data_IF_411436632506
#
_entry.id   IF_411436632506
#
_cell.length_a   1.000
_cell.length_b   1.000
_cell.length_c   1.000
_cell.angle_alpha   90.00
_cell.angle_beta   90.00
_cell.angle_gamma   90.00
#
_symmetry.space_group_name_H-M   'P 1'
#
loop_
_entity.id
_entity.type
_entity.pdbx_description
1 polymer ?
#
# COMPACT_ATOMS: atom_id res chain seq x y z
N UNK A 1 -12.48 -16.18 -16.42
CA UNK A 1 -12.49 -14.26 -16.30
C UNK A 1 -11.66 -13.68 -17.19
N UNK A 2 -12.50 -13.00 -18.33
CA UNK A 2 -11.54 -12.60 -19.36
C UNK A 2 -11.36 -10.90 -19.52
N UNK A 3 -10.61 -10.20 -19.33
CA UNK A 3 -10.50 -9.22 -19.55
C UNK A 3 -9.84 -8.31 -20.51
N UNK A 4 -10.36 -7.10 -21.27
CA UNK A 4 -9.81 -6.57 -22.43
C UNK A 4 -8.85 -5.10 -22.36
N UNK A 5 -7.94 -5.08 -22.94
CA UNK A 5 -7.06 -3.37 -22.54
C UNK A 5 -8.19 -2.79 -23.18
N UNK A 6 -8.75 -1.71 -22.45
CA UNK A 6 -9.45 -0.42 -23.22
C UNK A 6 -8.69 1.21 -23.60
N UNK A 7 -7.45 0.87 -22.43
CA UNK A 7 -7.04 2.22 -22.65
C UNK A 7 -5.77 2.37 -22.23
N UNK A 8 -4.77 3.46 -23.10
CA UNK A 8 -3.88 3.40 -22.15
C UNK A 8 -3.25 5.37 -22.30
N UNK A 9 -3.10 5.57 -20.84
CA UNK A 9 -2.50 7.07 -20.70
C UNK A 9 -1.49 7.49 -20.14
N UNK A 10 -0.70 7.84 -21.31
CA UNK A 10 0.72 8.55 -20.98
C UNK A 10 0.90 9.25 -20.35
N UNK A 11 1.98 9.22 -18.97
CA UNK A 11 2.29 9.85 -18.45
C UNK A 11 1.78 10.08 -17.23
N UNK A 12 0.85 9.13 -16.75
CA UNK A 12 0.31 9.13 -15.06
C UNK A 12 1.30 8.71 -13.92
N UNK A 13 1.07 10.30 -13.36
CA UNK A 13 1.87 10.25 -11.99
C UNK A 13 1.21 9.93 -11.12
N UNK A 14 -0.04 10.22 -10.26
CA UNK A 14 -0.94 9.35 -9.42
C UNK A 14 -2.58 8.95 -10.36
N UNK A 15 -2.98 8.06 -9.58
CA UNK A 15 -3.94 7.39 -9.93
C UNK A 15 -5.01 6.65 -8.74
N UNK A 16 -6.21 6.62 -8.32
CA UNK A 16 -7.00 6.64 -7.83
C UNK A 16 -7.76 5.28 -8.15
N UNK A 17 -7.51 4.21 -8.26
CA UNK A 17 -8.30 3.15 -8.95
C UNK A 17 -10.11 3.42 -8.87
N UNK A 18 -10.33 3.55 -7.44
CA UNK A 18 -11.63 3.12 -6.71
C UNK A 18 -12.38 4.32 -7.90
N UNK A 19 -11.99 5.93 -7.99
CA UNK A 19 -12.51 6.83 -8.24
C UNK A 19 -12.39 7.42 -9.81
N UNK A 20 -11.50 6.26 -10.15
CA UNK A 20 -10.95 6.72 -11.60
C UNK A 20 -10.31 8.36 -12.06
N UNK A 21 -10.05 8.57 -10.79
CA UNK A 21 -9.27 9.79 -10.86
C UNK A 21 -7.68 9.95 -11.07
N UNK A 22 -7.29 10.46 -12.07
CA UNK A 22 -5.73 10.33 -12.24
C UNK A 22 -5.22 11.74 -12.67
N UNK A 23 -3.58 12.01 -12.44
CA UNK A 23 -2.72 12.85 -12.51
C UNK A 23 -2.06 12.52 -13.84
N UNK A 24 -1.59 13.64 -14.82
CA UNK A 24 -1.20 13.22 -15.90
C UNK A 24 -0.29 14.96 -16.26
N UNK A 25 0.78 14.44 -16.70
CA UNK A 25 1.59 15.39 -17.06
C UNK A 25 2.07 15.98 -18.37
N UNK A 26 1.59 14.93 -19.66
CA UNK A 26 1.49 15.09 -20.90
C UNK A 26 0.32 14.65 -21.41
N UNK A 27 -0.35 15.52 -22.52
CA UNK A 27 0.06 16.50 -23.15
C UNK A 27 -0.44 17.95 -22.21
N UNK A 28 -1.11 17.97 -21.27
CA UNK A 28 -1.17 19.16 -20.30
C UNK A 28 -1.35 18.47 -19.13
N UNK A 29 -0.77 19.37 -18.43
CA UNK A 29 -0.53 19.09 -16.94
C UNK A 29 -1.86 19.37 -16.08
N UNK A 30 -2.34 18.12 -14.87
CA UNK A 30 -3.51 18.11 -14.81
C UNK A 30 -4.34 17.23 -13.77
N UNK A 31 -5.44 17.41 -13.77
CA UNK A 31 -5.99 16.26 -13.15
C UNK A 31 -7.15 15.62 -14.20
N UNK A 32 -7.51 14.44 -14.59
CA UNK A 32 -9.12 14.29 -14.61
C UNK A 32 -9.74 13.53 -13.97
N UNK A 33 -10.63 13.96 -13.59
CA UNK A 33 -11.86 12.94 -12.87
C UNK A 33 -13.08 13.49 -13.08
N UNK A 34 -13.75 12.43 -13.37
CA UNK A 34 -15.41 12.20 -14.22
C UNK A 34 -15.30 12.91 -15.09
N UNK A 35 -13.78 12.67 -16.53
CA UNK A 35 -14.14 13.08 -17.18
C UNK A 35 -13.78 14.65 -17.61
N UNK A 36 -13.86 15.52 -16.59
CA UNK A 36 -13.10 16.52 -16.30
C UNK A 36 -12.41 16.71 -16.37
N UNK A 37 -11.07 17.77 -16.83
CA UNK A 37 -9.55 18.11 -16.91
C UNK A 37 -9.66 19.43 -16.56
N UNK A 38 -8.99 19.32 -15.28
CA UNK A 38 -8.57 20.30 -14.24
C UNK A 38 -6.90 20.52 -14.39
N UNK A 39 -6.69 21.86 -15.56
CA UNK A 39 -5.27 22.20 -15.22
C UNK A 39 -4.83 22.48 -14.08
N UNK A 40 -3.46 22.40 -14.30
CA UNK A 40 -2.83 22.26 -12.74
C UNK A 40 -1.01 23.11 -13.49
N UNK A 41 -0.53 23.64 -13.03
CA UNK A 41 1.18 24.63 -12.85
C UNK A 41 1.69 23.22 -12.52
N UNK A 42 1.57 22.60 -11.41
CA UNK A 42 2.12 20.95 -11.15
C UNK A 42 1.21 20.18 -10.64
N UNK A 43 1.57 18.56 -11.32
CA UNK A 43 1.08 17.54 -11.60
C UNK A 43 1.15 16.86 -9.87
N UNK A 44 0.42 16.46 -9.42
CA UNK A 44 -0.10 15.51 -8.34
C UNK A 44 1.06 14.38 -7.93
N UNK A 45 1.64 13.89 -6.99
CA UNK A 45 1.92 12.64 -7.16
C UNK A 45 1.63 11.80 -6.08
N UNK A 46 0.59 12.22 -5.32
CA UNK A 46 -0.18 11.37 -4.92
C UNK A 46 -1.91 12.44 -4.97
N UNK A 47 -2.88 11.23 -5.55
CA UNK A 47 -4.45 11.36 -5.93
C UNK A 47 -4.93 10.69 -4.69
N UNK A 48 -6.12 10.98 -4.23
CA UNK A 48 -7.31 10.10 -3.50
C UNK A 48 -8.99 10.62 -3.70
N UNK A 49 -9.18 10.18 -3.77
CA UNK A 49 -11.14 11.15 -3.63
C UNK A 49 -12.01 10.39 -2.79
N UNK A 50 -12.48 11.32 -2.17
CA UNK A 50 -13.28 10.91 -0.74
C UNK A 50 -14.71 11.22 -0.90
N UNK A 51 -15.57 11.00 -1.11
CA UNK A 51 -16.64 11.32 -1.27
C UNK A 51 -17.00 12.48 -2.71
N UNK A 52 -17.48 13.61 -2.43
CA UNK A 52 -17.23 14.78 -3.58
C UNK A 52 -16.18 15.62 -3.45
N UNK A 53 -15.00 15.12 -2.50
CA UNK A 53 -13.66 16.22 -2.60
C UNK A 53 -12.63 15.41 -3.22
N UNK A 54 -11.54 16.17 -4.04
CA UNK A 54 -10.17 14.97 -4.37
C UNK A 54 -9.37 15.70 -3.85
N UNK A 55 -8.15 14.97 -2.80
CA UNK A 55 -7.37 15.50 -2.36
C UNK A 55 -5.67 14.99 -3.41
N UNK A 56 -4.60 15.77 -3.40
CA UNK A 56 -3.99 15.63 -4.11
C UNK A 56 -2.12 16.20 -3.70
N UNK A 57 -1.62 15.71 -3.30
CA UNK A 57 -0.33 16.26 -2.81
C UNK A 57 0.66 16.68 -3.84
N UNK A 58 1.28 17.73 -3.90
CA UNK A 58 2.40 17.72 -5.38
C UNK A 58 3.87 17.30 -4.40
N UNK A 59 4.92 17.42 -5.48
CA UNK A 59 6.15 17.40 -5.19
C UNK A 59 6.57 18.09 -3.96
N UNK A 60 6.41 18.85 -3.43
CA UNK A 60 6.96 20.25 -2.61
C UNK A 60 5.70 20.11 -1.33
N UNK A 61 4.88 18.88 -1.19
CA UNK A 61 4.39 18.41 0.15
C UNK A 61 2.90 19.64 0.25
N UNK A 62 2.78 19.87 -1.01
CA UNK A 62 1.72 20.48 -0.50
C UNK A 62 0.27 19.61 -0.98
N UNK A 63 -0.15 19.72 -0.21
CA UNK A 63 -1.80 19.27 -0.12
C UNK A 63 -3.18 20.09 -0.30
N UNK A 64 -3.84 20.00 -1.67
CA UNK A 64 -5.02 20.61 -1.94
C UNK A 64 -6.07 19.43 -2.24
N UNK A 65 -6.89 20.54 -1.12
CA UNK A 65 -9.01 19.74 -1.43
C UNK A 65 -9.60 20.47 -2.18
N UNK A 66 -9.70 20.08 -3.73
CA UNK A 66 -11.21 19.76 -4.59
C UNK A 66 -12.12 19.71 -4.55
N UNK A 67 -13.17 20.67 -4.64
CA UNK A 67 -14.76 19.98 -4.74
C UNK A 67 -14.85 20.71 -5.93
N UNK A 68 -16.03 19.78 -6.32
CA UNK A 68 -16.31 20.17 -8.09
C UNK A 68 -15.50 20.55 -8.63
N UNK A 69 -14.14 20.56 -9.00
CA UNK A 69 -13.44 20.75 -9.41
C UNK A 69 -13.09 22.25 -9.32
N UNK A 70 -13.54 22.91 -8.04
CA UNK A 70 -12.67 24.09 -7.17
C UNK A 70 -11.84 24.16 -6.63
N UNK A 71 -10.58 24.69 -6.24
CA UNK A 71 -9.88 24.29 -5.46
C UNK A 71 -9.97 25.18 -3.72
N UNK A 72 -10.65 24.14 -3.18
CA UNK A 72 -11.36 24.73 -1.42
C UNK A 72 -10.13 25.07 -0.67
N UNK A 73 -8.88 24.11 -0.78
CA UNK A 73 -7.65 25.03 0.24
C UNK A 73 -6.58 24.22 0.01
N UNK A 74 -5.62 24.87 0.63
CA UNK A 74 -4.13 24.13 -0.19
C UNK A 74 -3.43 24.06 1.75
N UNK A 75 -2.76 23.22 2.03
CA UNK A 75 -2.42 22.98 3.27
C UNK A 75 -0.67 22.75 2.90
N UNK A 76 0.04 23.44 2.94
CA UNK A 76 1.70 22.94 3.38
C UNK A 76 1.89 22.05 4.25
N UNK A 77 3.36 20.95 3.88
CA UNK A 77 3.82 20.52 4.66
C UNK A 77 2.41 19.06 5.23
N UNK A 78 1.92 18.44 4.12
CA UNK A 78 0.60 17.61 4.49
C UNK A 78 0.44 16.71 3.76
N UNK A 79 -0.28 15.55 4.33
CA UNK A 79 0.15 14.25 3.35
C UNK A 79 -1.29 13.52 4.11
N UNK A 80 -1.55 12.65 3.10
CA UNK A 80 -2.34 11.63 3.27
C UNK A 80 -1.96 10.85 4.41
N UNK A 81 -2.95 10.55 4.58
CA UNK A 81 -3.05 9.08 6.26
C UNK A 81 -3.43 8.08 5.23
N UNK A 82 -2.48 7.15 5.56
CA UNK A 82 -2.70 5.48 5.11
C UNK A 82 -4.02 4.67 5.36
N UNK A 83 -4.75 5.02 6.49
CA UNK A 83 -5.49 4.95 6.54
C UNK A 83 -6.73 5.53 7.00
N UNK A 84 -6.52 6.93 6.97
CA UNK A 84 -7.67 8.12 7.52
C UNK A 84 -9.10 7.64 7.16
N UNK A 85 -10.04 7.56 8.07
CA UNK A 85 -11.85 8.09 8.01
C UNK A 85 -11.51 9.84 7.77
N UNK A 86 -11.80 9.92 6.59
CA UNK A 86 -12.01 10.85 5.35
C UNK A 86 -11.29 12.41 5.74
N UNK A 87 -11.11 12.48 7.04
CA UNK A 87 -11.42 14.15 8.00
C UNK A 87 -10.03 14.49 8.33
N UNK A 88 -8.83 13.41 8.07
CA UNK A 88 -7.76 13.73 9.25
C UNK A 88 -6.47 13.45 8.32
N UNK A 89 -5.60 14.56 8.23
CA UNK A 89 -4.95 14.37 7.08
C UNK A 89 -3.17 13.88 8.11
N UNK A 90 -2.23 13.43 7.50
CA UNK A 90 -1.19 14.05 8.24
C UNK A 90 -0.53 15.29 8.02
N UNK A 91 0.03 15.75 8.88
CA UNK A 91 0.60 17.14 9.16
C UNK A 91 2.55 17.50 9.61
N UNK A 92 3.05 17.71 8.46
CA UNK A 92 4.45 17.80 9.27
C UNK A 92 5.29 19.03 9.09
N UNK A 93 6.24 18.96 10.02
CA UNK A 93 7.72 20.47 10.14
C UNK A 93 8.51 19.75 9.87
N UNK A 94 9.63 20.37 9.61
CA UNK A 94 10.92 20.64 9.51
C UNK A 94 11.59 21.15 10.64
N UNK A 95 12.44 21.31 11.56
CA UNK A 95 13.65 22.00 12.32
C UNK A 95 14.64 22.16 10.98
N UNK A 96 15.34 22.94 11.75
CA UNK A 96 17.02 23.38 10.73
C UNK A 96 18.09 22.56 10.87
N UNK A 97 17.36 20.99 11.47
CA UNK A 97 18.53 20.15 11.18
C UNK A 97 18.07 19.34 9.99
N UNK A 98 16.65 19.70 9.83
CA UNK A 98 15.66 18.86 9.08
C UNK A 98 15.32 17.22 9.42
N UNK A 99 15.19 17.26 10.95
CA UNK A 99 14.40 16.38 11.85
C UNK A 99 12.82 16.60 11.49
N UNK A 100 12.20 15.63 11.21
CA UNK A 100 10.78 15.50 10.82
C UNK A 100 10.10 15.18 11.97
N UNK A 101 8.91 15.96 12.32
CA UNK A 101 7.95 16.06 13.33
C UNK A 101 6.73 16.41 12.83
N UNK A 102 5.94 15.28 13.19
CA UNK A 102 4.38 14.64 12.44
C UNK A 102 3.35 15.14 13.81
N UNK A 103 2.25 15.19 13.46
CA UNK A 103 1.47 15.06 13.75
C UNK A 103 -0.12 15.46 13.06
N UNK A 104 -1.25 15.13 13.77
CA UNK A 104 -2.45 14.90 12.47
C UNK A 104 -3.32 16.35 12.90
N UNK A 105 -4.07 16.66 11.76
CA UNK A 105 -4.84 17.64 11.54
C UNK A 105 -6.26 17.26 10.96
N UNK A 106 -6.99 17.80 11.90
CA UNK A 106 -8.55 17.52 12.16
C UNK A 106 -8.61 18.32 11.13
N UNK A 107 -9.23 18.11 9.65
CA UNK A 107 -9.66 19.38 8.66
C UNK A 107 -11.49 19.81 8.89
N UNK A 108 -12.35 19.11 10.06
CA UNK A 108 -13.22 19.57 10.36
C UNK A 108 -13.30 20.77 11.58
N UNK A 109 -12.20 20.72 12.83
CA UNK A 109 -12.06 21.73 13.52
C UNK A 109 -11.02 22.71 13.18
N UNK A 110 -9.92 22.54 12.10
CA UNK A 110 -8.58 22.81 11.43
C UNK A 110 -8.06 22.94 12.63
N UNK A 111 -7.58 21.64 13.21
CA UNK A 111 -6.77 21.43 15.27
C UNK A 111 -5.57 20.83 14.22
N UNK A 112 -4.72 20.92 15.16
CA UNK A 112 -3.75 19.85 15.56
C UNK A 112 -4.77 19.28 16.77
N UNK A 113 -4.40 17.23 16.80
CA UNK A 113 -4.92 16.44 17.47
C UNK A 113 -3.78 16.28 17.99
N UNK A 114 -2.68 16.16 17.98
CA UNK A 114 -1.55 16.14 19.48
C UNK A 114 -0.94 17.39 19.74
N UNK A 115 -1.14 17.38 20.88
CA UNK A 115 -1.02 18.62 21.70
C UNK A 115 0.46 19.50 21.38
N UNK A 116 1.49 18.69 20.84
CA UNK A 116 2.38 19.16 19.90
C UNK A 116 2.82 18.34 18.71
N UNK A 117 3.67 18.54 17.93
CA UNK A 117 4.30 17.64 16.40
C UNK A 117 5.08 16.88 17.20
N UNK A 118 5.42 15.52 17.06
CA UNK A 118 6.71 14.67 17.74
C UNK A 118 7.74 13.88 16.68
N UNK A 119 8.59 14.10 16.76
CA UNK A 119 9.80 13.47 15.80
C UNK A 119 9.60 11.74 15.33
N UNK A 120 8.44 11.11 15.33
CA UNK A 120 8.11 10.02 14.96
C UNK A 120 6.85 9.93 13.72
N UNK A 121 6.82 8.78 12.65
CA UNK A 121 5.84 8.74 12.01
C UNK A 121 4.68 8.47 12.76
N UNK A 122 3.57 8.38 12.13
CA UNK A 122 2.67 8.09 12.76
C UNK A 122 1.60 6.73 11.96
N UNK A 123 0.90 6.32 12.76
CA UNK A 123 -0.30 5.23 12.29
C UNK A 123 -1.24 5.61 12.84
N UNK A 124 -2.84 5.78 12.74
CA UNK A 124 -3.71 6.45 12.95
C UNK A 124 -4.68 5.12 12.43
N UNK A 125 -5.75 4.62 13.38
CA UNK A 125 -6.61 4.03 13.00
C UNK A 125 -8.00 3.92 14.15
N UNK A 126 -8.89 4.26 13.94
CA UNK A 126 -10.31 4.47 14.52
C UNK A 126 -9.85 5.81 15.71
N UNK A 127 -9.52 5.23 17.22
CA UNK A 127 -9.03 6.17 17.84
C UNK A 127 -7.47 5.83 19.05
N UNK A 128 -7.14 5.13 18.43
CA UNK A 128 -5.67 4.57 18.41
C UNK A 128 -4.45 5.49 17.50
N UNK A 129 -3.10 6.31 18.20
CA UNK A 129 -1.97 6.81 17.82
C UNK A 129 -0.76 5.93 18.17
N UNK A 130 -0.62 5.50 17.04
CA UNK A 130 0.65 4.88 17.21
C UNK A 130 1.82 5.68 16.86
N UNK A 131 2.81 5.97 17.63
CA UNK A 131 4.33 6.58 17.14
C UNK A 131 5.15 5.81 16.81
N UNK A 132 5.79 5.80 15.38
CA UNK A 132 7.16 4.31 15.09
C UNK A 132 8.30 5.12 14.94
N UNK A 133 8.98 4.38 14.98
CA UNK A 133 10.35 4.98 14.01
C UNK A 133 11.20 3.95 13.29
N UNK A 134 11.01 3.77 12.41
CA UNK A 134 11.47 2.55 11.47
C UNK A 134 13.18 2.60 11.34
N UNK A 135 13.78 3.46 11.33
CA UNK A 135 15.26 3.18 11.55
C UNK A 135 15.58 2.32 12.57
N UNK A 136 14.94 2.88 13.93
CA UNK A 136 15.28 2.76 15.50
C UNK A 136 14.41 1.43 16.36
N UNK A 137 13.24 0.98 15.04
CA UNK A 137 12.64 -0.30 15.59
C UNK A 137 12.09 0.05 16.65
N UNK A 138 11.65 1.32 16.72
CA UNK A 138 10.72 1.80 18.57
C UNK A 138 9.27 1.98 17.87
N UNK A 139 8.28 1.79 18.76
CA UNK A 139 6.71 1.37 18.12
C UNK A 139 6.53 2.01 19.92
N UNK A 140 5.22 3.33 19.87
CA UNK A 140 5.01 3.74 21.11
C UNK A 140 3.62 3.42 20.50
N UNK A 141 2.62 3.32 21.48
CA UNK A 141 1.26 3.70 21.90
C UNK A 141 1.17 5.71 22.81
N UNK A 142 0.10 6.51 22.18
CA UNK A 142 0.93 7.41 23.01
C UNK A 142 -1.16 8.10 22.84
N UNK A 143 -1.16 8.92 23.70
CA UNK A 143 -2.57 9.52 23.71
C UNK A 143 -2.63 10.83 23.08
N UNK A 144 -3.47 11.84 23.10
CA UNK A 144 -3.04 12.94 22.39
C UNK A 144 -2.30 14.14 22.75
N UNK A 145 -2.25 13.74 24.69
CA UNK A 145 -1.34 14.87 24.99
C UNK A 145 -0.12 14.05 24.90
N UNK A 146 0.85 12.81 24.43
CA UNK A 146 1.97 12.29 24.19
C UNK A 146 1.78 11.64 24.80
N UNK A 147 1.65 11.22 26.12
CA UNK A 147 1.73 10.44 27.34
C UNK A 147 2.21 9.08 26.76
N UNK A 148 2.97 8.41 26.57
CA UNK A 148 3.60 7.10 26.55
C UNK A 148 2.67 6.12 27.19
N UNK A 149 1.61 5.44 26.55
CA UNK A 149 1.16 4.52 27.75
C UNK A 149 1.47 3.15 27.33
N UNK A 150 2.54 2.73 26.55
CA UNK A 150 3.36 1.63 26.66
C UNK A 150 4.08 1.86 25.42
N UNK A 151 5.44 1.01 25.11
CA UNK A 151 6.60 1.11 24.35
C UNK A 151 7.22 -0.20 24.02
N UNK A 152 7.28 -0.53 22.49
CA UNK A 152 7.98 -1.84 22.21
C UNK A 152 9.08 -1.88 21.39
N UNK A 153 10.01 -2.65 21.15
CA UNK A 153 11.24 -1.83 20.41
C UNK A 153 11.58 -3.78 19.52
N UNK A 154 11.81 -3.60 18.28
CA UNK A 154 12.24 -4.43 17.39
C UNK A 154 13.17 -5.52 18.32
N UNK A 155 13.95 -4.98 18.49
CA UNK A 155 15.39 -5.67 19.15
C UNK A 155 15.05 -6.41 20.40
N UNK A 156 13.90 -6.09 21.33
CA UNK A 156 13.55 -7.19 21.69
C UNK A 156 13.15 -8.47 21.92
N UNK A 157 12.81 -8.61 20.18
CA UNK A 157 12.31 -10.04 20.11
C UNK A 157 13.86 -10.86 19.85
N UNK A 158 15.21 -10.35 20.67
CA UNK A 158 16.38 -11.14 20.22
C UNK A 158 16.72 -10.98 19.00
N UNK A 159 17.31 -12.57 18.56
CA UNK A 159 18.60 -12.53 17.66
C UNK A 159 17.52 -11.94 16.02
N UNK A 160 18.00 -11.03 15.22
CA UNK A 160 17.47 -11.53 13.65
C UNK A 160 17.55 -12.99 12.94
N UNK A 161 16.45 -12.28 12.29
CA UNK A 161 16.36 -13.12 11.26
C UNK A 161 17.06 -14.16 10.46
N UNK A 162 18.20 -12.94 10.18
CA UNK A 162 19.31 -13.33 9.52
C UNK A 162 20.91 -12.75 10.11
N UNK A 163 21.43 -13.16 10.72
CA UNK A 163 22.82 -13.22 11.64
C UNK A 163 23.40 -11.61 11.21
N UNK A 164 23.72 -11.13 10.20
CA UNK A 164 24.74 -10.30 9.89
C UNK A 164 23.56 -8.95 9.17
N UNK A 165 22.32 -8.85 9.24
CA UNK A 165 22.10 -7.75 9.57
C UNK A 165 20.64 -7.45 10.81
N UNK A 166 20.40 -6.19 10.61
CA UNK A 166 19.62 -5.51 12.07
C UNK A 166 18.05 -5.50 11.43
N UNK A 167 17.51 -5.96 12.03
CA UNK A 167 15.79 -5.60 11.75
C UNK A 167 15.12 -5.06 12.26
N UNK A 168 14.44 -4.22 11.44
CA UNK A 168 13.74 -2.85 11.70
C UNK A 168 12.22 -2.86 11.23
N UNK A 169 11.68 -1.95 11.34
CA UNK A 169 10.14 -1.71 11.20
C UNK A 169 10.20 -1.54 9.45
N UNK A 170 9.17 -2.55 8.71
CA UNK A 170 9.15 -2.34 7.13
C UNK A 170 7.69 -1.50 7.20
N UNK A 171 6.58 -2.06 8.01
CA UNK A 171 4.90 -1.31 7.66
C UNK A 171 4.23 -1.53 9.21
N UNK A 172 3.43 -0.69 9.61
CA UNK A 172 2.44 -1.34 10.52
C UNK A 172 1.31 -1.80 9.58
N UNK A 173 0.74 -3.34 9.47
CA UNK A 173 0.37 -3.87 9.13
C UNK A 173 -1.78 -3.18 8.94
N UNK A 174 -1.79 -3.01 10.39
CA UNK A 174 -3.29 -2.97 11.19
C UNK A 174 -3.54 -3.21 12.64
N UNK A 175 -4.57 -3.14 13.11
CA UNK A 175 -4.77 -3.43 14.22
C UNK A 175 -6.30 -4.47 13.75
N UNK A 176 -5.75 -5.74 14.03
CA UNK A 176 -7.19 -6.73 14.24
C UNK A 176 -7.37 -7.69 15.39
N UNK A 177 -8.21 -7.98 15.76
CA UNK A 177 -8.62 -8.90 16.73
C UNK A 177 -7.69 -8.12 18.13
N UNK A 178 -7.90 -7.22 18.54
CA UNK A 178 -6.77 -6.50 19.98
C UNK A 178 -5.47 -6.30 19.95
N UNK A 179 -4.82 -6.60 18.69
CA UNK A 179 -3.78 -6.65 18.55
C UNK A 179 -3.22 -5.49 17.36
N UNK A 180 -2.05 -4.85 17.29
CA UNK A 180 -0.89 -4.13 16.86
C UNK A 180 -0.04 -5.06 15.84
N UNK A 181 -0.75 -5.47 14.62
CA UNK A 181 0.34 -5.69 13.59
C UNK A 181 1.50 -5.04 12.66
N UNK A 182 2.79 -5.64 13.00
CA UNK A 182 3.61 -5.13 12.46
C UNK A 182 4.50 -6.37 12.02
N UNK A 183 5.06 -5.36 10.53
CA UNK A 183 5.77 -6.19 9.54
C UNK A 183 6.95 -5.97 9.62
N UNK A 184 8.13 -6.40 9.90
CA UNK A 184 10.05 -5.72 9.48
C UNK A 184 10.18 -6.31 8.16
N UNK A 185 11.82 -5.58 8.07
CA UNK A 185 12.33 -5.36 7.08
C UNK A 185 12.26 -6.84 6.86
N UNK A 186 13.15 -7.49 8.16
CA UNK A 186 13.50 -8.77 7.64
C UNK A 186 12.33 -10.34 7.56
N UNK A 187 11.20 -9.23 7.43
CA UNK A 187 10.03 -10.38 7.09
C UNK A 187 9.61 -11.42 7.98
N UNK A 188 9.75 -10.50 9.55
CA UNK A 188 9.21 -10.90 10.61
C UNK A 188 7.74 -9.92 10.48
N UNK A 189 6.29 -11.23 10.96
CA UNK A 189 5.29 -10.20 11.53
C UNK A 189 5.11 -10.47 13.06
N UNK A 190 4.69 -9.73 13.18
CA UNK A 190 4.70 -9.23 14.80
C UNK A 190 3.13 -8.82 15.40
N UNK A 191 2.70 -9.51 16.33
CA UNK A 191 1.50 -9.07 16.85
C UNK A 191 2.07 -8.49 18.42
N UNK A 192 1.69 -7.42 18.33
CA UNK A 192 1.36 -6.45 19.50
C UNK A 192 0.15 -6.58 20.51
N UNK A 193 0.15 -6.51 22.22
CA UNK A 193 -1.28 -6.76 22.21
C UNK A 193 -1.78 -4.92 22.40
N UNK A 194 -2.82 -4.68 21.88
CA UNK A 194 -2.64 -3.04 21.74
C UNK A 194 -3.05 -2.43 22.69
N UNK A 195 -3.30 -3.05 24.08
CA UNK A 195 -3.81 -2.33 25.66
C UNK A 195 -2.27 -2.31 26.13
N UNK A 196 -1.20 -3.13 26.09
CA UNK A 196 0.47 -3.51 26.94
C UNK A 196 1.32 -3.32 25.94
N UNK A 197 1.15 -3.38 25.06
CA UNK A 197 2.34 -3.51 24.17
C UNK A 197 3.02 -5.08 23.97
N UNK A 198 3.02 -5.78 24.74
CA UNK A 198 3.39 -6.91 24.96
C UNK A 198 3.05 -8.01 23.41
N UNK A 199 4.17 -8.62 22.73
CA UNK A 199 4.19 -9.47 21.91
C UNK A 199 3.38 -10.96 22.52
N UNK A 200 2.55 -11.05 21.20
CA UNK A 200 1.24 -12.20 21.57
C UNK A 200 2.15 -13.35 20.80
N UNK A 201 2.46 -12.48 19.69
CA UNK A 201 2.59 -13.58 18.59
C UNK A 201 3.52 -13.10 17.62
N UNK A 202 4.60 -13.92 17.15
CA UNK A 202 5.34 -13.72 15.95
C UNK A 202 6.02 -15.00 15.32
N UNK A 203 5.74 -14.89 13.40
CA UNK A 203 6.38 -15.05 13.08
C UNK A 203 7.20 -15.15 11.10
N UNK A 204 7.68 -15.11 10.81
CA UNK A 204 8.47 -15.31 9.67
C UNK A 204 7.84 -15.84 8.53
N UNK A 205 7.28 -14.25 7.72
CA UNK A 205 6.62 -15.02 6.84
C UNK A 205 6.41 -13.70 5.65
N UNK A 206 5.80 -14.17 4.34
CA UNK A 206 6.91 -13.44 3.11
C UNK A 206 4.77 -12.67 2.33
N UNK A 207 5.30 -11.20 2.27
CA UNK A 207 4.10 -10.15 1.67
C UNK A 207 3.14 -10.58 2.26
N UNK A 208 2.76 -9.60 3.52
CA UNK A 208 1.88 -9.61 4.64
C UNK A 208 0.78 -8.52 4.21
N UNK A 209 -0.57 -9.08 4.44
CA UNK A 209 -1.81 -8.43 4.29
C UNK A 209 -2.61 -8.28 5.12
N UNK A 210 -3.72 -6.98 5.96
CA UNK A 210 -4.78 -7.55 6.68
C UNK A 210 -5.98 -7.75 5.74
N UNK A 211 -6.90 -8.48 5.77
CA UNK A 211 -8.00 -8.79 5.48
C UNK A 211 -9.12 -8.17 6.06
N UNK A 212 -9.62 -6.44 5.46
CA UNK A 212 -10.31 -6.01 7.01
C UNK A 212 -11.93 -6.28 6.99
N UNK A 213 -12.63 -7.49 6.04
CA UNK A 213 -13.64 -8.27 6.35
C UNK A 213 -13.44 -9.77 7.15
N UNK A 214 -12.20 -10.28 6.88
CA UNK A 214 -12.38 -11.34 8.30
C UNK A 214 -11.11 -10.90 9.10
N UNK A 215 -10.68 -10.00 9.38
CA UNK A 215 -9.56 -9.77 10.03
C UNK A 215 -8.31 -10.62 10.65
N UNK A 216 -7.93 -11.78 8.99
CA UNK A 216 -6.63 -12.29 9.00
C UNK A 216 -5.70 -11.90 8.16
N UNK A 217 -4.80 -12.29 8.60
CA UNK A 217 -3.39 -11.72 7.80
C UNK A 217 -2.99 -12.71 6.48
N UNK A 218 -3.23 -12.36 5.73
CA UNK A 218 -2.65 -13.11 4.30
C UNK A 218 -1.26 -13.04 4.03
N UNK A 219 -0.17 -13.90 4.17
CA UNK A 219 0.86 -14.29 3.62
C UNK A 219 1.01 -14.41 2.12
N UNK A 220 1.25 -13.81 1.48
CA UNK A 220 1.66 -13.96 -0.42
C UNK A 220 2.72 -14.06 -0.65
N UNK A 221 2.93 -14.92 -1.58
CA UNK A 221 4.38 -14.69 -2.26
C UNK A 221 4.34 -15.22 -3.21
N UNK A 222 5.94 -16.08 -3.72
CA UNK A 222 5.77 -16.19 -5.04
C UNK A 222 5.68 -17.70 -5.36
N UNK A 223 5.84 -18.47 -3.98
CA UNK A 223 5.66 -19.80 -3.47
C UNK A 223 4.39 -20.71 -3.21
N UNK A 224 3.57 -19.40 -2.83
CA UNK A 224 2.46 -19.60 -1.89
C UNK A 224 1.33 -18.70 -1.34
N UNK A 225 0.41 -19.17 -0.74
CA UNK A 225 0.08 -17.98 0.32
C UNK A 225 -0.51 -18.87 1.99
N UNK A 226 -0.54 -18.00 2.84
CA UNK A 226 -0.67 -18.92 3.90
C UNK A 226 -1.92 -17.41 4.82
N UNK A 227 -2.63 -18.25 5.41
CA UNK A 227 -3.57 -17.26 6.14
C UNK A 227 -3.58 -17.64 7.47
N UNK A 228 -3.08 -16.37 8.29
CA UNK A 228 -2.52 -16.39 9.66
C UNK A 228 -4.44 -16.16 10.06
N UNK A 229 -4.70 -16.77 11.24
CA UNK A 229 -5.53 -16.38 11.84
C UNK A 229 -5.46 -15.40 13.14
N UNK A 230 -5.80 -14.11 13.20
CA UNK A 230 -5.25 -13.21 14.40
C UNK A 230 -5.83 -13.38 15.54
N UNK A 231 -7.42 -13.73 15.61
CA UNK A 231 -7.84 -14.40 17.00
C UNK A 231 -6.91 -15.77 17.55
N UNK A 232 -6.72 -16.32 16.75
CA UNK A 232 -6.25 -17.72 17.66
C UNK A 232 -4.83 -17.71 17.54
N UNK A 233 -4.14 -17.14 16.72
CA UNK A 233 -2.60 -17.25 16.38
C UNK A 233 -1.97 -18.00 15.96
N UNK A 234 -2.60 -18.98 14.78
CA UNK A 234 -2.84 -19.97 13.87
C UNK A 234 -3.11 -19.63 12.39
N UNK A 235 -2.16 -21.07 11.92
CA UNK A 235 -2.39 -20.88 10.32
C UNK A 235 -3.68 -21.38 10.22
N UNK A 236 -4.45 -21.29 9.67
CA UNK A 236 -5.89 -21.88 9.18
C UNK A 236 -5.37 -22.39 7.71
N UNK A 237 -4.74 -22.06 6.63
CA UNK A 237 -4.50 -22.55 5.60
C UNK A 237 -3.31 -22.08 5.29
N UNK A 238 -3.06 -23.27 4.60
CA UNK A 238 -1.84 -23.15 3.39
C UNK A 238 -1.78 -23.61 2.04
N UNK A 239 -0.90 -22.68 0.96
CA UNK A 239 -1.44 -23.27 -0.33
C UNK A 239 0.34 -22.95 -0.91
N UNK A 240 0.86 -24.16 -1.45
CA UNK A 240 2.00 -24.15 -2.35
C UNK A 240 2.25 -24.57 -3.65
N UNK A 241 1.99 -22.96 -4.39
CA UNK A 241 1.88 -23.16 -5.85
C UNK A 241 2.68 -24.35 -6.36
N UNK A 242 3.72 -24.66 -6.29
CA UNK A 242 4.57 -25.59 -6.74
C UNK A 242 4.03 -26.71 -6.80
N UNK A 243 3.63 -27.66 -5.74
CA UNK A 243 2.82 -28.56 -5.62
C UNK A 243 1.11 -28.53 -5.90
N UNK A 244 0.61 -27.85 -5.72
CA UNK A 244 -1.03 -27.98 -6.06
C UNK A 244 -1.46 -26.79 -7.14
N UNK A 245 -0.71 -26.31 -8.23
CA UNK A 245 -1.04 -25.51 -8.96
C UNK A 245 0.15 -25.46 -10.16
N UNK A 246 0.77 -26.33 -10.49
CA UNK A 246 2.57 -26.34 -11.09
C UNK A 246 2.05 -25.54 -12.49
N UNK A 247 0.88 -25.75 -13.03
CA UNK A 247 0.82 -25.40 -14.17
C UNK A 247 0.30 -23.60 -14.47
N UNK A 248 -0.47 -23.37 -13.60
CA UNK A 248 -1.03 -22.03 -13.27
C UNK A 248 -0.05 -20.89 -12.23
N UNK A 249 0.01 -21.04 -11.34
CA UNK A 249 0.68 -20.03 -10.47
C UNK A 249 2.73 -20.61 -10.11
N UNK A 250 2.38 -21.79 -10.01
CA UNK A 250 3.65 -22.58 -10.05
C UNK A 250 4.98 -22.50 -11.66
N UNK A 251 4.38 -21.62 -12.53
CA UNK A 251 5.20 -21.36 -13.80
C UNK A 251 6.08 -19.89 -13.90
N UNK A 252 5.15 -19.26 -12.24
CA UNK A 252 6.12 -17.92 -12.06
C UNK A 252 7.29 -18.15 -11.01
N UNK A 253 8.47 -17.51 -11.84
CA UNK A 253 9.72 -17.40 -10.74
C UNK A 253 9.58 -16.41 -9.81
N UNK A 254 9.03 -15.46 -10.35
CA UNK A 254 8.93 -14.24 -8.81
C UNK A 254 7.69 -13.38 -9.05
N UNK A 255 6.61 -13.23 -8.52
CA UNK A 255 5.64 -12.43 -7.98
C UNK A 255 6.09 -11.30 -6.64
N UNK A 256 5.71 -10.56 -7.97
CA UNK A 256 5.57 -8.83 -6.78
C UNK A 256 4.48 -7.80 -6.91
N UNK A 257 4.33 -7.55 -5.80
CA UNK A 257 3.00 -6.60 -4.86
C UNK A 257 1.89 -7.74 -5.15
N UNK A 258 1.43 -8.79 -4.74
CA UNK A 258 0.68 -9.33 -4.42
C UNK A 258 -0.48 -8.48 -3.82
N UNK A 259 -1.31 -7.80 -3.85
CA UNK A 259 -2.60 -7.29 -3.53
C UNK A 259 -3.95 -8.11 -3.30
N UNK A 260 -4.31 -8.52 -2.18
CA UNK A 260 -5.88 -8.98 -1.43
C UNK A 260 -6.72 -7.55 -1.85
N UNK A 261 -7.58 -8.08 -2.58
CA UNK A 261 -8.96 -7.68 -3.30
C UNK A 261 -10.38 -8.35 -3.09
N UNK A 262 -10.88 -8.33 -2.24
CA UNK A 262 -11.37 -9.48 -1.47
C UNK A 262 -11.71 -10.87 -1.85
N UNK A 263 -12.11 -11.64 -2.68
CA UNK A 263 -12.13 -12.99 -3.20
C UNK A 263 -10.59 -13.50 -4.12
N UNK A 264 -9.62 -12.31 -4.37
CA UNK A 264 -9.13 -12.35 -5.18
C UNK A 264 -7.69 -11.96 -4.63
N UNK A 265 -6.35 -12.25 -4.59
CA UNK A 265 -5.19 -11.41 -5.26
C UNK A 265 -4.92 -11.08 -6.52
N UNK A 266 -4.20 -10.07 -6.99
CA UNK A 266 -3.85 -10.01 -7.85
C UNK A 266 -2.05 -9.72 -7.86
N UNK A 267 -1.33 -9.53 -8.89
CA UNK A 267 -0.49 -9.98 -8.82
C UNK A 267 0.68 -9.06 -10.01
N UNK A 268 1.87 -8.55 -10.02
CA UNK A 268 2.77 -8.77 -11.19
C UNK A 268 3.50 -9.44 -11.29
N UNK A 269 3.95 -10.22 -12.02
CA UNK A 269 5.03 -11.16 -12.52
C UNK A 269 6.04 -11.57 -13.24
N UNK A 270 6.88 -12.63 -13.12
CA UNK A 270 7.94 -12.62 -14.15
C UNK A 270 8.00 -14.35 -13.92
N UNK A 271 7.45 -15.24 -15.56
CA UNK A 271 7.95 -16.22 -15.46
C UNK A 271 9.69 -16.87 -15.90
N UNK A 272 9.63 -18.39 -15.75
CA UNK A 272 11.22 -18.52 -15.49
C UNK A 272 11.88 -18.59 -16.87
N UNK A 273 12.98 -18.07 -16.80
CA UNK A 273 14.26 -17.86 -17.60
C UNK A 273 13.76 -16.21 -18.27
N UNK A 274 12.66 -15.40 -17.95
CA UNK A 274 12.70 -13.79 -18.41
C UNK A 274 13.48 -12.96 -17.41
N UNK A 275 14.64 -12.55 -18.55
CA UNK A 275 15.79 -11.88 -17.49
C UNK A 275 15.26 -10.58 -18.03
N UNK A 276 14.51 -9.89 -18.48
CA UNK A 276 14.30 -8.77 -18.56
C UNK A 276 13.39 -7.85 -18.21
N UNK A 277 12.78 -8.20 -16.51
CA UNK A 277 12.14 -7.38 -15.69
C UNK A 277 10.56 -7.60 -15.91
N UNK A 278 9.91 -7.29 -15.17
CA UNK A 278 8.37 -7.38 -14.75
C UNK A 278 7.51 -6.89 -15.90
N UNK A 279 6.67 -8.33 -16.63
CA UNK A 279 5.86 -7.83 -17.79
C UNK A 279 4.41 -8.40 -17.74
N UNK A 280 4.35 -9.30 -16.66
CA UNK A 280 2.85 -10.50 -16.59
C UNK A 280 2.53 -9.78 -15.55
N UNK A 281 0.66 -9.52 -15.38
CA UNK A 281 -0.19 -9.55 -14.63
C UNK A 281 -0.85 -10.32 -14.29
N UNK A 282 -1.70 -10.46 -13.28
CA UNK A 282 -2.70 -12.03 -13.01
C UNK A 282 -3.57 -11.85 -12.08
N UNK A 283 -4.26 -12.64 -11.76
CA UNK A 283 -5.44 -12.84 -10.76
C UNK A 283 -5.71 -13.98 -10.30
N UNK A 284 -5.55 -14.35 -8.89
CA UNK A 284 -5.60 -15.66 -8.59
C UNK A 284 -7.01 -15.69 -7.43
N UNK A 285 -7.78 -16.17 -7.77
CA UNK A 285 -8.76 -16.90 -7.26
C UNK A 285 -8.54 -17.87 -5.97
N UNK A 286 -8.36 -17.52 -4.54
CA UNK A 286 -7.78 -18.17 -3.33
C UNK A 286 -9.11 -18.97 -2.75
N UNK A 287 -9.93 -18.89 -2.73
CA UNK A 287 -10.86 -19.98 -2.38
C UNK A 287 -11.18 -20.74 -3.97
N UNK A 288 -11.23 -20.55 -4.73
CA UNK A 288 -11.09 -21.25 -5.78
C UNK A 288 -9.81 -22.25 -6.18
N UNK A 289 -9.00 -21.38 -5.71
CA UNK A 289 -7.54 -21.92 -5.50
C UNK A 289 -7.26 -22.19 -7.21
N UNK A 290 -6.96 -21.08 -7.98
CA UNK A 290 -6.82 -21.41 -9.48
C UNK A 290 -6.47 -19.62 -10.02
N UNK A 291 -5.48 -19.79 -10.47
CA UNK A 291 -5.15 -18.40 -11.96
C UNK A 291 -6.29 -18.35 -12.78
N UNK A 292 -7.09 -17.25 -12.32
CA UNK A 292 -8.62 -17.38 -13.31
C UNK A 292 -8.28 -16.36 -14.09
N UNK A 293 -7.15 -15.54 -14.34
CA UNK A 293 -6.93 -14.56 -15.91
C UNK A 293 -5.13 -14.68 -15.83
N UNK A 294 -4.56 -14.04 -16.50
CA UNK A 294 -3.24 -13.80 -16.80
C UNK A 294 -3.14 -12.48 -18.07
N UNK A 295 -2.29 -11.81 -18.14
CA UNK A 295 -1.82 -11.05 -19.37
C UNK A 295 -0.44 -10.86 -19.35
N UNK A 296 0.66 -10.95 -20.77
CA UNK A 296 1.69 -10.36 -20.63
C UNK A 296 1.43 -9.17 -21.23
N UNK A 297 1.98 -8.09 -20.16
CA UNK A 297 1.06 -6.46 -20.85
C UNK A 297 2.64 -6.37 -21.42
N UNK A 298 3.44 -6.37 -21.02
CA UNK A 298 4.74 -5.81 -21.50
C UNK A 298 5.40 -7.47 -22.52
N UNK A 299 5.53 -7.82 -23.59
CA UNK A 299 6.29 -9.05 -24.01
C UNK A 299 7.85 -8.84 -24.14
N UNK A 300 8.20 -9.97 -23.58
CA UNK A 300 9.99 -9.94 -23.24
C UNK A 300 10.95 -9.58 -24.33
N UNK A 301 9.97 -9.47 -25.65
CA UNK A 301 10.98 -8.97 -26.62
C UNK A 301 10.79 -7.40 -26.63
N UNK A 302 9.95 -6.51 -26.18
CA UNK A 302 9.66 -5.07 -25.83
C UNK A 302 10.83 -4.29 -24.81
N UNK A 303 10.53 -5.60 -23.67
CA UNK A 303 10.95 -5.11 -22.17
C UNK A 303 13.13 -5.43 -22.59
N UNK A 304 13.23 -5.85 -23.32
CA UNK A 304 14.78 -5.99 -23.99
C UNK A 304 15.21 -5.09 -24.48
N UNK A 305 14.04 -4.74 -25.75
CA UNK A 305 14.69 -3.43 -26.61
C UNK A 305 14.06 -1.86 -25.97
N UNK A 306 13.14 -2.31 -25.12
CA UNK A 306 12.82 -0.38 -24.69
C UNK A 306 13.13 -0.46 -23.62
N UNK A 307 13.69 -1.28 -22.22
CA UNK A 307 13.98 -1.23 -21.33
C UNK A 307 12.87 -0.78 -20.34
N UNK A 308 11.79 -0.83 -20.85
CA UNK A 308 10.14 -0.71 -20.36
C UNK A 308 9.76 -2.09 -19.51
N UNK A 309 9.15 -1.44 -18.23
CA UNK A 309 8.74 -2.85 -17.41
C UNK A 309 7.87 -2.38 -15.98
N UNK A 310 6.94 -3.14 -15.55
CA UNK A 310 5.87 -2.88 -14.94
C UNK A 310 6.61 -2.42 -13.57
N UNK A 311 6.53 -1.42 -12.84
CA UNK A 311 7.25 -1.15 -11.55
C UNK A 311 6.62 -2.11 -9.92
N UNK A 312 7.60 -2.53 -9.78
CA UNK A 312 7.92 -3.50 -8.74
C UNK A 312 6.80 -3.34 -7.52
N UNK A 313 7.24 -2.27 -6.58
CA UNK A 313 6.64 -1.23 -5.80
C UNK A 313 4.47 -1.21 -5.79
N UNK A 314 4.70 -1.12 -7.25
CA UNK A 314 3.15 -0.64 -7.49
C UNK A 314 2.07 -2.49 -7.80
N UNK A 315 1.49 -2.27 -7.36
CA UNK A 315 0.24 -3.50 -7.28
C UNK A 315 -0.78 -3.44 -8.55
N UNK A 316 -1.05 -4.37 -8.72
CA UNK A 316 -2.60 -4.39 -10.01
C UNK A 316 -3.44 -4.35 -9.50
N UNK A 317 -4.83 -2.88 -9.53
CA UNK A 317 -5.41 -2.65 -8.80
C UNK A 317 -6.64 -3.26 -9.66
N UNK A 318 -7.82 -3.52 -9.09
CA UNK A 318 -9.12 -4.16 -9.07
C UNK A 318 -9.92 -2.85 -8.61
N UNK A 319 -11.07 -2.52 -9.50
CA UNK A 319 -12.28 -1.48 -9.07
C UNK A 319 -13.26 -1.65 -10.12
N UNK A 320 -14.67 -2.48 -9.50
CA UNK A 320 -15.32 -2.68 -10.04
C UNK A 320 -15.10 -3.64 -11.06
N UNK A 321 -15.49 -3.36 -12.45
CA UNK A 321 -15.44 -4.80 -14.02
C UNK A 321 -14.08 -4.10 -14.13
N UNK A 322 -13.58 -3.05 -13.13
CA UNK A 322 -11.62 -2.75 -14.02
C UNK A 322 -10.62 -2.84 -13.49
N UNK A 323 -9.31 -3.14 -14.34
CA UNK A 323 -8.24 -3.28 -13.82
C UNK A 323 -7.20 -2.32 -14.07
N UNK A 324 -5.72 -1.43 -13.30
CA UNK A 324 -5.16 -0.28 -13.35
C UNK A 324 -4.31 -1.28 -13.08
N UNK A 325 -3.18 -0.86 -14.06
CA UNK A 325 -1.64 -0.59 -13.81
C UNK A 325 -1.03 0.28 -14.45
N UNK A 326 0.25 0.55 -13.73
CA UNK A 326 1.40 1.59 -14.51
C UNK A 326 2.67 0.60 -14.97
N UNK A 327 3.20 0.98 -15.96
CA UNK A 327 4.91 0.93 -16.13
C UNK A 327 5.82 1.64 -16.23
N UNK A 328 7.25 1.22 -15.74
CA UNK A 328 8.06 2.50 -15.17
C UNK A 328 8.05 3.70 -16.44
N UNK A 329 7.83 3.85 -17.09
CA UNK A 329 7.59 5.14 -18.21
C UNK A 329 6.12 5.86 -18.02
N UNK A 330 5.51 5.65 -17.00
CA UNK A 330 4.30 6.26 -15.96
C UNK A 330 3.51 6.35 -17.51
N UNK A 331 2.58 5.12 -17.61
CA UNK A 331 1.83 4.87 -18.60
C UNK A 331 1.19 3.67 -18.11
N UNK A 332 -0.06 3.90 -17.63
CA UNK A 332 -1.23 3.51 -17.04
C UNK A 332 -2.27 3.05 -17.99
N UNK A 333 -2.09 1.45 -17.79
CA UNK A 333 -3.27 0.62 -18.85
C UNK A 333 -4.25 0.55 -17.68
N UNK A 334 -5.76 0.38 -18.31
CA UNK A 334 -6.65 0.41 -18.15
C UNK A 334 -7.48 -0.93 -18.88
N UNK A 335 -7.77 -2.19 -17.93
CA UNK A 335 -8.76 -3.10 -18.44
C UNK A 335 -10.12 -3.22 -18.09
N UNK A 336 -11.08 -3.25 -18.80
CA UNK A 336 -12.31 -3.72 -18.38
C UNK A 336 -12.85 -5.56 -18.40
N UNK A 337 -14.03 -6.02 -17.61
CA UNK A 337 -14.24 -7.21 -17.75
C UNK A 337 -14.98 -7.63 -18.95
N UNK A 338 -14.41 -8.31 -19.81
CA UNK A 338 -16.10 -9.15 -20.78
C UNK A 338 -17.15 -9.51 -20.08
N UNK A 339 -17.91 -9.39 -20.43
CA UNK A 339 -19.30 -9.68 -20.22
C UNK A 339 -19.31 -11.52 -20.41
#
# INVERSE_FOLDING_TARGET
MKFRKIKEIQKVKAFDPKTEVYSVDEPTKGILFNEVFIPLEKVPLDIIAIGQKIFTVDGAGYLKIWEEGILIETIENADLLSKSDNNQILKYYYDKEWNSYDNILDLETNKLILKESIPYQLYVEKNIIIAYDIFEGEIKRINTDIETLWQFTIASLGDSPYPDEEDRIDKIVGIANGNLWVYTKLYRLVALDIETGNVQYHTDCFGVQLDEVTENIFAIASNGWTVIDTQTFTIKEDYFFSKEDPEGMGQYESVYKPLLQGDYFTFIGSKHKEYGGIGWIGIFDYKARKLVWEYELLPFEERKTTRNRLVAPQPLYMSGNKLYIKDIKDNLYIFEREE
#
